data_IF_303747641963
#
_entry.id   IF_303747641963
#
_cell.length_a   1.000
_cell.length_b   1.000
_cell.length_c   1.000
_cell.angle_alpha   90.00
_cell.angle_beta   90.00
_cell.angle_gamma   90.00
#
_symmetry.space_group_name_H-M   'P 1'
#
loop_
_entity.id
_entity.type
_entity.pdbx_description
1 polymer ?
#
# COMPACT_ATOMS: atom_id res chain seq x y z
N UNK A 1 2.35 1.31 25.87
CA UNK A 1 2.02 0.36 25.04
C UNK A 1 0.36 0.34 24.94
N UNK A 2 -0.47 0.81 24.39
CA UNK A 2 -1.98 0.20 24.30
C UNK A 2 -2.06 -0.19 23.19
N UNK A 3 -2.57 -1.97 23.35
CA UNK A 3 -2.35 -2.38 21.95
C UNK A 3 -3.05 -2.46 20.68
N UNK A 4 -4.02 -1.02 21.46
CA UNK A 4 -4.72 -0.62 20.03
C UNK A 4 -3.02 -0.06 18.87
N UNK A 5 -2.39 0.34 19.52
CA UNK A 5 -1.74 0.84 18.58
C UNK A 5 -0.60 -0.02 18.03
N UNK A 6 -0.13 -1.59 18.37
CA UNK A 6 -0.01 -2.60 18.04
C UNK A 6 -0.39 -2.89 16.99
N UNK A 7 -2.15 -3.16 17.09
CA UNK A 7 -2.86 -3.50 16.32
C UNK A 7 -2.82 -2.85 14.75
N UNK A 8 -3.07 -2.05 15.20
CA UNK A 8 -2.81 -0.50 13.95
C UNK A 8 -1.72 -0.99 13.03
N UNK A 9 -0.85 -0.68 14.03
CA UNK A 9 0.97 -0.98 12.98
C UNK A 9 1.04 -2.69 12.11
N UNK A 10 0.40 -3.49 12.92
CA UNK A 10 0.12 -4.92 11.98
C UNK A 10 -0.53 -4.57 11.12
N UNK A 11 -1.67 -4.03 11.02
CA UNK A 11 -2.91 -3.85 10.24
C UNK A 11 -2.51 -3.12 8.88
N UNK A 12 -1.71 -1.63 9.38
CA UNK A 12 -1.45 -1.36 7.64
C UNK A 12 0.30 -1.30 7.34
N UNK A 13 0.79 -2.62 8.03
CA UNK A 13 1.83 -3.33 7.23
C UNK A 13 0.90 -4.64 6.22
N UNK A 14 0.06 -5.16 6.67
CA UNK A 14 -0.96 -5.96 6.54
C UNK A 14 -1.02 -5.93 4.92
N UNK A 15 -2.02 -4.38 5.11
CA UNK A 15 -2.53 -3.79 4.24
C UNK A 15 -1.27 -3.02 2.89
N UNK A 16 -0.11 -2.42 3.46
CA UNK A 16 0.90 -2.01 2.90
C UNK A 16 1.35 -4.02 1.77
N UNK A 17 1.40 -4.91 2.24
CA UNK A 17 1.50 -5.81 1.75
C UNK A 17 0.32 -6.42 0.34
N UNK A 18 -0.60 -5.90 1.23
CA UNK A 18 -1.99 -6.88 0.33
C UNK A 18 -2.33 -5.56 -1.12
N UNK A 19 -2.13 -4.32 -0.63
CA UNK A 19 -2.44 -3.31 -1.60
C UNK A 19 -1.43 -3.79 -3.08
N UNK A 20 -0.83 -4.50 -3.28
CA UNK A 20 0.78 -4.38 -4.38
C UNK A 20 -0.28 -5.79 -5.26
N UNK A 21 -0.90 -6.86 -4.58
CA UNK A 21 -1.91 -7.82 -5.45
C UNK A 21 -2.98 -6.96 -6.17
N UNK A 22 -3.77 -6.55 -5.18
CA UNK A 22 -5.10 -5.63 -5.19
C UNK A 22 -4.46 -5.13 -6.59
N UNK A 23 -3.91 -3.61 -6.69
CA UNK A 23 -3.62 -3.04 -7.84
C UNK A 23 -3.22 -3.87 -9.12
N UNK A 24 -2.58 -4.54 -9.55
CA UNK A 24 -1.89 -5.67 -10.20
C UNK A 24 -2.85 -6.88 -10.80
N UNK A 25 -3.93 -6.71 -9.81
CA UNK A 25 -5.41 -7.40 -10.30
C UNK A 25 -5.83 -6.29 -10.89
N UNK A 26 -6.52 -5.60 -10.43
CA UNK A 26 -6.82 -4.15 -11.08
C UNK A 26 -6.37 -3.49 -12.39
N UNK A 27 -4.90 -3.75 -12.56
CA UNK A 27 -4.36 -3.02 -13.70
C UNK A 27 -4.74 -4.13 -14.76
N UNK A 28 -4.83 -5.34 -14.98
CA UNK A 28 -5.39 -6.41 -15.71
C UNK A 28 -6.75 -6.26 -15.66
N UNK A 29 -7.39 -6.50 -14.95
CA UNK A 29 -8.85 -6.17 -15.69
C UNK A 29 -9.35 -4.86 -16.37
N UNK A 30 -8.98 -3.71 -15.80
CA UNK A 30 -9.51 -2.80 -16.28
C UNK A 30 -8.54 -2.66 -17.95
N UNK A 31 -6.90 -3.08 -17.65
CA UNK A 31 -6.38 -3.19 -19.68
C UNK A 31 -7.34 -4.01 -20.05
N UNK A 32 -7.64 -5.59 -19.99
CA UNK A 32 -8.55 -6.31 -20.45
C UNK A 32 -9.69 -6.08 -21.13
N UNK A 33 -10.76 -5.03 -20.46
CA UNK A 33 -11.97 -4.43 -20.68
C UNK A 33 -11.93 -3.64 -21.59
N UNK A 34 -10.47 -2.79 -21.44
CA UNK A 34 -10.63 -1.27 -22.36
C UNK A 34 -8.88 -1.38 -22.63
N UNK A 35 -8.56 -1.92 -24.06
CA UNK A 35 -7.00 -2.09 -24.20
C UNK A 35 -6.81 -0.65 -24.71
N UNK A 36 -7.33 0.51 -24.59
CA UNK A 36 -6.80 1.93 -24.68
C UNK A 36 -5.22 1.84 -24.33
N UNK A 37 -4.21 2.55 -25.33
CA UNK A 37 -3.36 3.72 -25.22
C UNK A 37 -2.82 3.80 -23.67
N UNK A 38 -3.73 4.89 -23.74
CA UNK A 38 -4.06 5.59 -22.54
C UNK A 38 -4.27 4.97 -21.10
N UNK A 39 -5.26 4.03 -21.21
CA UNK A 39 -5.43 2.71 -19.96
C UNK A 39 -4.04 2.31 -19.88
N UNK A 40 -3.32 1.78 -20.56
CA UNK A 40 -1.95 1.04 -20.29
C UNK A 40 -1.01 1.72 -20.03
N UNK A 41 -1.10 3.24 -20.27
CA UNK A 41 0.09 4.05 -19.79
C UNK A 41 -0.20 4.75 -18.49
N UNK A 42 -1.25 4.95 -17.74
CA UNK A 42 -2.29 5.24 -16.44
C UNK A 42 -1.52 3.63 -15.99
N UNK A 43 -2.02 3.03 -16.15
CA UNK A 43 -2.10 1.58 -15.27
C UNK A 43 -0.24 1.37 -15.30
N UNK A 44 0.58 1.53 -16.12
CA UNK A 44 1.87 1.27 -15.87
C UNK A 44 2.24 2.12 -15.33
N UNK A 45 2.01 3.90 -15.09
CA UNK A 45 2.82 4.39 -13.89
C UNK A 45 1.82 4.06 -12.39
N UNK A 46 1.37 3.94 -12.16
CA UNK A 46 0.45 3.50 -11.16
C UNK A 46 0.90 2.06 -10.47
N UNK A 47 1.42 1.33 -11.12
CA UNK A 47 2.52 0.23 -10.96
C UNK A 47 3.74 0.40 -10.36
N UNK A 48 4.29 0.99 -11.44
CA UNK A 48 5.85 1.76 -11.59
C UNK A 48 5.91 2.63 -10.44
N UNK A 49 4.93 3.55 -10.34
CA UNK A 49 5.29 4.83 -9.32
C UNK A 49 4.69 4.75 -7.92
N UNK A 50 3.15 5.12 -8.52
CA UNK A 50 1.93 4.91 -7.15
C UNK A 50 2.06 3.51 -6.03
N UNK A 51 2.40 2.58 -6.71
CA UNK A 51 2.54 1.50 -5.67
C UNK A 51 3.37 1.37 -4.85
N UNK A 52 4.45 1.27 -5.49
CA UNK A 52 5.60 1.15 -4.48
C UNK A 52 5.33 2.19 -3.24
N UNK A 53 5.76 3.59 -3.94
CA UNK A 53 5.40 4.36 -3.11
C UNK A 53 4.07 4.33 -1.57
N UNK A 54 3.06 3.95 -1.90
CA UNK A 54 2.05 3.71 -0.96
C UNK A 54 2.35 2.12 -0.35
N UNK A 55 2.99 1.39 -1.16
CA UNK A 55 3.52 -0.12 -0.43
C UNK A 55 4.43 0.30 1.10
N UNK A 56 5.15 0.90 0.16
CA UNK A 56 6.64 1.52 0.96
C UNK A 56 6.06 2.79 2.28
N UNK A 57 5.13 3.34 1.97
CA UNK A 57 4.50 4.48 3.01
C UNK A 57 3.37 3.27 4.10
N UNK A 58 3.29 2.21 3.63
CA UNK A 58 1.62 1.66 4.73
C UNK A 58 3.27 0.79 5.69
N UNK A 59 4.06 0.27 4.78
CA UNK A 59 4.84 -0.48 5.33
C UNK A 59 5.66 -0.22 6.56
N UNK A 60 6.30 0.91 6.43
CA UNK A 60 6.98 2.22 6.95
C UNK A 60 6.63 2.63 8.03
N UNK A 61 5.38 3.14 7.81
CA UNK A 61 4.17 3.68 9.36
C UNK A 61 4.04 2.12 10.22
N UNK A 62 3.17 1.01 9.53
CA UNK A 62 3.16 -0.11 10.30
C UNK A 62 4.63 -0.38 11.49
N UNK A 63 6.26 -0.65 10.19
CA UNK A 63 7.30 -0.89 11.31
C UNK A 63 7.43 -0.07 12.12
N UNK A 64 7.05 1.61 11.89
CA UNK A 64 7.51 2.66 13.03
C UNK A 64 6.34 2.13 14.02
N UNK A 65 5.16 2.15 13.72
CA UNK A 65 4.04 1.94 14.81
C UNK A 65 4.43 0.84 15.36
N UNK A 66 5.11 -0.22 15.15
CA UNK A 66 5.68 -1.40 15.79
C UNK A 66 7.09 -1.65 16.80
N UNK A 67 7.68 -1.02 15.96
CA UNK A 67 8.71 -0.30 16.89
C UNK A 67 8.52 0.80 18.16
N UNK A 68 7.28 1.07 18.17
CA UNK A 68 6.77 1.94 19.66
C UNK A 68 7.64 3.08 19.61
N UNK A 69 8.19 3.88 18.39
CA UNK A 69 8.36 5.35 18.53
C UNK A 69 7.17 6.31 18.44
N UNK A 70 5.94 5.92 18.16
CA UNK A 70 4.58 6.40 18.43
C UNK A 70 4.27 6.49 20.01
N UNK A 71 4.97 5.97 20.61
CA UNK A 71 4.94 6.38 22.56
C UNK A 71 5.32 7.43 22.61
N UNK A 72 6.22 8.26 22.38
CA UNK A 72 7.13 9.51 22.08
C UNK A 72 6.01 10.85 22.61
N UNK A 73 4.60 10.48 21.70
CA UNK A 73 3.89 11.97 21.56
C UNK A 73 2.77 11.89 22.38
N UNK A 74 2.71 12.41 23.34
CA UNK A 74 1.48 12.41 24.38
C UNK A 74 1.30 11.40 24.98
#
# INVERSE_FOLDING_TARGET
MSVIKRIFGLLWTAMGVGIIPFIVMRAMQEIGEKPTEENWIFWSIVIVVLMPIIAFSLIAFGVFALKGEYNSVA
#
